data_IF_733799076831
#
_entry.id   IF_733799076831
#
_cell.length_a   1.000
_cell.length_b   1.000
_cell.length_c   1.000
_cell.angle_alpha   90.00
_cell.angle_beta   90.00
_cell.angle_gamma   90.00
#
_symmetry.space_group_name_H-M   'P 1'
#
loop_
_entity.id
_entity.type
_entity.pdbx_description
1 polymer ?
#
# COMPACT_ATOMS: atom_id res chain seq x y z
N UNK A 1 4.35 -7.72 -5.13
CA UNK A 1 5.38 -7.91 -4.73
C UNK A 1 6.40 -7.50 -3.95
N UNK A 2 6.94 -7.97 -2.85
CA UNK A 2 6.99 -7.90 -1.40
C UNK A 2 8.59 -7.30 -1.66
N UNK A 3 8.91 -6.17 -1.21
CA UNK A 3 10.06 -4.92 -1.44
C UNK A 3 11.02 -6.10 -0.38
N UNK A 4 11.39 -7.18 0.16
CA UNK A 4 11.97 -7.04 1.04
C UNK A 4 13.93 -6.75 0.59
N UNK A 5 14.73 -5.86 1.40
CA UNK A 5 15.70 -5.60 1.01
C UNK A 5 16.52 -6.84 0.48
N UNK A 6 17.24 -6.15 -0.66
CA UNK A 6 18.12 -7.36 -1.16
C UNK A 6 19.40 -7.85 -0.51
N UNK A 7 19.88 -7.59 1.07
CA UNK A 7 20.49 -7.52 1.87
C UNK A 7 19.88 -8.84 2.60
N UNK A 8 18.35 -8.70 2.84
CA UNK A 8 17.66 -9.47 3.39
C UNK A 8 17.52 -11.11 2.63
N UNK A 9 17.21 -10.73 1.68
CA UNK A 9 16.91 -11.67 0.46
C UNK A 9 18.00 -12.81 0.40
N UNK A 10 19.31 -12.29 0.42
CA UNK A 10 20.76 -12.60 0.28
C UNK A 10 20.68 -13.68 1.67
N UNK A 11 20.28 -13.60 2.69
CA UNK A 11 21.16 -14.11 3.67
C UNK A 11 19.76 -15.08 4.36
N UNK A 12 18.66 -15.13 3.68
CA UNK A 12 17.57 -15.95 3.74
C UNK A 12 17.48 -16.92 2.93
N UNK A 13 18.30 -17.10 1.53
CA UNK A 13 18.90 -17.90 0.97
C UNK A 13 19.93 -18.97 1.21
N UNK A 14 20.84 -18.13 1.82
CA UNK A 14 21.98 -18.56 2.44
C UNK A 14 21.64 -19.50 3.66
N UNK A 15 20.94 -19.16 4.76
CA UNK A 15 19.90 -19.72 5.41
C UNK A 15 19.33 -20.95 5.46
N UNK A 16 18.54 -20.84 4.08
CA UNK A 16 17.71 -21.77 3.58
C UNK A 16 18.51 -23.09 3.71
N UNK A 17 19.25 -23.44 3.42
CA UNK A 17 20.35 -24.69 3.46
C UNK A 17 20.43 -25.45 5.01
N UNK A 18 19.40 -24.36 6.01
CA UNK A 18 20.41 -24.89 7.67
C UNK A 18 19.35 -24.30 8.49
N UNK A 19 18.08 -23.66 8.32
CA UNK A 19 17.00 -23.52 8.84
C UNK A 19 16.07 -24.22 8.64
N UNK A 20 14.89 -24.47 9.49
CA UNK A 20 13.47 -25.57 9.26
C UNK A 20 12.51 -24.01 8.74
N UNK A 21 11.41 -24.36 8.25
CA UNK A 21 10.77 -23.36 8.13
C UNK A 21 10.15 -22.19 9.09
N UNK A 22 10.06 -22.65 10.44
CA UNK A 22 9.37 -21.97 11.96
C UNK A 22 11.23 -21.20 12.14
N UNK A 23 12.12 -21.82 11.94
CA UNK A 23 13.32 -20.71 12.13
C UNK A 23 13.75 -20.00 11.48
N UNK A 24 13.42 -20.24 9.68
CA UNK A 24 13.37 -19.11 8.79
C UNK A 24 12.58 -17.94 8.63
N UNK A 25 11.43 -18.42 9.59
CA UNK A 25 10.27 -17.29 9.60
C UNK A 25 10.62 -16.24 10.46
N UNK A 26 11.36 -16.88 11.83
CA UNK A 26 12.03 -16.17 12.71
C UNK A 26 13.25 -15.11 12.54
N UNK A 27 13.88 -16.19 11.83
CA UNK A 27 15.34 -14.83 10.88
C UNK A 27 14.65 -13.64 10.35
N UNK A 28 13.76 -14.07 9.17
CA UNK A 28 12.84 -12.84 8.23
C UNK A 28 12.91 -11.94 9.51
N UNK A 29 11.90 -12.27 10.64
CA UNK A 29 11.01 -11.47 11.49
C UNK A 29 12.55 -10.57 12.14
N UNK A 30 14.09 -11.40 12.41
CA UNK A 30 15.18 -10.82 12.81
C UNK A 30 15.30 -9.71 12.16
N UNK A 31 15.75 -9.88 11.04
CA UNK A 31 16.38 -9.57 9.99
C UNK A 31 15.73 -8.00 9.80
N UNK A 32 14.75 -8.34 9.31
CA UNK A 32 13.49 -6.81 9.06
C UNK A 32 13.49 -6.23 9.91
N UNK A 33 13.11 -6.39 11.24
CA UNK A 33 13.45 -5.75 13.01
C UNK A 33 14.85 -4.73 12.58
N UNK A 34 15.79 -5.85 12.37
CA UNK A 34 17.80 -5.45 12.56
C UNK A 34 17.86 -4.28 11.24
N UNK A 35 17.49 -5.27 10.28
CA UNK A 35 18.18 -4.26 9.51
C UNK A 35 17.27 -3.51 8.55
N UNK A 36 16.17 -3.58 8.81
CA UNK A 36 14.94 -2.34 8.63
C UNK A 36 15.11 -1.31 8.29
N UNK A 37 15.79 -0.64 7.92
CA UNK A 37 16.01 1.25 7.75
C UNK A 37 14.54 1.64 8.20
N UNK A 38 13.81 2.38 8.75
CA UNK A 38 12.73 3.09 8.99
C UNK A 38 12.28 3.52 7.29
N UNK A 39 10.60 3.50 7.67
CA UNK A 39 9.51 3.90 6.50
C UNK A 39 10.05 3.33 5.14
N UNK A 40 8.85 2.14 5.48
CA UNK A 40 7.90 1.83 4.24
C UNK A 40 7.22 3.28 3.75
N UNK A 41 8.24 3.72 3.40
CA UNK A 41 7.80 4.79 1.91
C UNK A 41 6.57 3.77 1.50
N UNK A 42 4.99 4.02 1.73
CA UNK A 42 3.95 3.24 1.38
C UNK A 42 4.47 3.47 -0.41
N UNK A 43 4.22 2.29 -1.04
CA UNK A 43 4.81 2.84 -2.81
C UNK A 43 4.00 4.06 -2.87
N UNK A 44 4.85 4.96 -3.65
CA UNK A 44 3.87 6.87 -4.00
C UNK A 44 3.14 6.39 -4.61
N UNK A 45 2.23 6.94 -3.61
CA UNK A 45 0.10 6.82 -4.25
C UNK A 45 0.55 7.35 -5.88
N UNK A 46 1.01 8.51 -6.03
CA UNK A 46 1.10 9.03 -7.46
C UNK A 46 2.24 7.79 -8.73
N UNK A 47 2.95 7.12 -7.75
CA UNK A 47 3.89 5.82 -8.78
C UNK A 47 2.45 4.73 -9.06
N UNK A 48 1.58 4.61 -7.74
CA UNK A 48 0.16 3.25 -7.96
C UNK A 48 -0.36 4.14 -9.03
N UNK A 49 -0.74 5.20 -8.76
CA UNK A 49 -1.68 6.19 -9.65
C UNK A 49 -1.20 5.85 -11.46
N UNK A 50 0.18 6.31 -11.72
CA UNK A 50 0.93 5.90 -12.78
C UNK A 50 0.37 4.35 -12.95
N UNK A 51 0.71 3.37 -12.64
CA UNK A 51 0.79 2.15 -13.36
C UNK A 51 -0.76 1.32 -13.38
N UNK A 52 -1.95 2.15 -12.51
CA UNK A 52 -3.38 1.75 -12.47
C UNK A 52 -3.53 2.72 -13.94
N UNK A 53 -3.31 4.21 -14.47
CA UNK A 53 -3.99 4.34 -15.76
C UNK A 53 -2.96 3.96 -16.54
N UNK A 54 -1.32 3.55 -16.91
CA UNK A 54 -1.38 2.73 -17.85
C UNK A 54 -1.81 1.85 -18.41
N UNK A 55 -2.24 1.01 -17.35
CA UNK A 55 -3.63 0.19 -17.61
C UNK A 55 -4.42 0.55 -18.00
N UNK A 56 -5.03 1.41 -17.62
CA UNK A 56 -6.34 1.59 -18.64
C UNK A 56 -6.17 2.38 -19.61
N UNK A 57 -4.76 2.56 -20.50
CA UNK A 57 -3.90 3.47 -21.35
C UNK A 57 -4.16 1.89 -22.64
N UNK A 58 -3.76 0.69 -22.23
CA UNK A 58 -3.66 -0.55 -22.34
C UNK A 58 -5.07 -1.46 -23.05
N UNK A 59 -6.07 -1.10 -21.81
CA UNK A 59 -7.41 -1.35 -21.99
C UNK A 59 -7.91 -0.90 -23.36
N UNK A 60 -7.24 0.20 -23.73
CA UNK A 60 -7.84 1.08 -25.19
C UNK A 60 -8.90 2.06 -24.19
N UNK A 61 -9.01 2.65 -23.63
CA UNK A 61 -9.63 3.78 -22.52
C UNK A 61 -9.89 4.69 -23.34
N UNK A 62 -11.03 5.40 -23.56
CA UNK A 62 -10.47 6.96 -24.40
C UNK A 62 -9.76 8.09 -22.74
N UNK A 63 -9.30 9.09 -23.36
CA UNK A 63 -8.87 10.21 -22.49
C UNK A 63 -9.42 10.40 -21.75
N UNK A 64 -10.89 10.90 -21.71
CA UNK A 64 -11.73 11.49 -21.20
C UNK A 64 -12.05 10.26 -19.79
N UNK A 65 -12.21 9.01 -20.13
CA UNK A 65 -12.35 7.53 -19.27
C UNK A 65 -10.97 7.46 -17.85
N UNK A 66 -10.08 8.05 -18.72
CA UNK A 66 -8.36 8.20 -18.08
C UNK A 66 -8.62 9.25 -16.57
N UNK A 67 -8.98 10.35 -17.61
CA UNK A 67 -8.83 11.27 -16.79
C UNK A 67 -10.04 11.48 -15.47
N UNK A 68 -11.15 10.64 -15.86
CA UNK A 68 -12.33 10.43 -14.70
C UNK A 68 -11.81 9.13 -13.51
N UNK A 69 -10.97 8.37 -13.82
CA UNK A 69 -10.17 7.54 -12.88
C UNK A 69 -9.18 7.74 -12.28
N UNK A 70 -8.15 9.02 -13.33
CA UNK A 70 -7.39 9.58 -12.21
C UNK A 70 -7.86 10.93 -10.92
N UNK A 71 -8.98 11.37 -11.71
CA UNK A 71 -9.78 12.16 -10.85
C UNK A 71 -10.26 11.37 -9.46
N UNK A 72 -10.90 10.76 -9.63
CA UNK A 72 -11.46 9.75 -8.87
C UNK A 72 -10.34 8.94 -7.59
N UNK A 73 -9.41 8.61 -8.01
CA UNK A 73 -8.04 8.34 -7.55
C UNK A 73 -7.63 9.48 -6.62
N UNK A 74 -7.15 10.88 -7.10
CA UNK A 74 -6.93 11.55 -6.17
C UNK A 74 -8.03 12.11 -5.24
N UNK A 75 -9.29 12.09 -5.51
CA UNK A 75 -9.80 12.31 -4.90
C UNK A 75 -10.04 12.01 -3.42
N UNK A 76 -10.03 10.27 -4.05
CA UNK A 76 -10.68 9.53 -2.73
C UNK A 76 -9.13 9.28 -1.73
N UNK A 77 -7.49 9.36 -2.53
CA UNK A 77 -6.55 9.71 -1.67
C UNK A 77 -6.49 10.61 -0.61
N UNK A 78 -6.59 11.97 -1.52
CA UNK A 78 -7.03 13.26 -0.44
C UNK A 78 -7.95 13.10 0.98
N UNK A 79 -8.95 12.46 0.55
CA UNK A 79 -10.16 12.14 1.47
C UNK A 79 -9.66 11.39 2.64
N UNK A 80 -8.98 10.40 2.61
CA UNK A 80 -8.33 9.02 3.51
C UNK A 80 -7.24 9.97 3.98
N UNK A 81 -6.37 10.86 3.54
CA UNK A 81 -5.40 11.65 3.83
C UNK A 81 -6.10 12.92 4.93
N UNK A 82 -6.88 13.10 4.79
CA UNK A 82 -8.16 14.05 5.84
C UNK A 82 -8.35 13.26 6.86
N UNK A 83 -8.07 12.22 7.08
CA UNK A 83 -8.80 11.73 7.64
C UNK A 83 -10.42 10.94 7.54
N UNK A 84 -11.08 11.02 6.77
CA UNK A 84 -12.22 10.84 6.24
C UNK A 84 -12.21 8.96 6.56
N UNK A 85 -13.50 8.61 6.92
CA UNK A 85 -13.29 7.12 7.35
C UNK A 85 -13.53 6.32 5.85
N UNK A 86 -12.87 5.24 5.93
CA UNK A 86 -12.82 4.50 4.46
C UNK A 86 -14.25 4.05 3.75
N UNK A 87 -15.25 3.86 4.44
CA UNK A 87 -16.43 3.36 4.64
C UNK A 87 -17.54 4.81 3.93
N UNK A 88 -17.24 6.00 4.51
CA UNK A 88 -17.36 7.54 3.88
C UNK A 88 -17.32 7.23 2.78
N UNK A 89 -15.89 7.13 2.00
CA UNK A 89 -15.14 7.39 0.91
C UNK A 89 -15.60 6.72 -0.04
N UNK A 90 -16.26 5.26 0.43
CA UNK A 90 -16.74 4.17 -0.31
C UNK A 90 -18.04 4.26 -1.35
N UNK A 91 -18.67 5.48 -0.16
CA UNK A 91 -19.96 5.70 -0.48
C UNK A 91 -20.24 6.79 -1.65
N UNK A 92 -19.06 7.63 -1.26
CA UNK A 92 -18.80 8.70 -2.07
C UNK A 92 -18.28 7.94 -3.34
N UNK A 93 -17.54 7.27 -3.65
CA UNK A 93 -17.35 6.65 -4.70
C UNK A 93 -18.16 6.13 -5.28
N UNK A 94 -19.43 5.53 -4.58
CA UNK A 94 -20.20 4.52 -5.19
C UNK A 94 -19.74 3.03 -5.39
N UNK A 95 -19.04 2.86 -4.67
CA UNK A 95 -18.93 1.72 -4.60
C UNK A 95 -19.37 0.29 -3.57
N UNK A 96 -20.21 -0.81 -4.52
CA UNK A 96 -20.76 -1.70 -3.85
C UNK A 96 -19.89 -2.60 -2.78
N UNK A 97 -18.53 -2.57 -2.98
CA UNK A 97 -17.78 -3.38 -2.37
C UNK A 97 -16.79 -2.75 -1.47
N UNK A 98 -16.76 -2.31 -0.84
CA UNK A 98 -15.02 -1.81 0.26
C UNK A 98 -13.93 -2.85 -0.15
N UNK A 99 -13.68 -3.60 -1.10
CA UNK A 99 -12.25 -3.73 -1.20
C UNK A 99 -11.68 -3.06 -2.46
N UNK A 100 -12.93 -2.86 -2.95
CA UNK A 100 -12.54 -1.53 -4.13
C UNK A 100 -12.36 -0.26 -3.70
N UNK A 101 -12.47 -0.28 -2.49
CA UNK A 101 -12.12 1.39 -2.01
C UNK A 101 -10.95 0.98 -0.98
N UNK A 102 -10.24 -0.23 -0.87
CA UNK A 102 -9.38 -0.39 -0.06
C UNK A 102 -7.81 -0.20 -0.77
N UNK A 103 -8.15 -0.47 -2.23
CA UNK A 103 -6.60 0.26 -2.92
C UNK A 103 -6.33 1.26 -2.95
N UNK A 104 -7.31 2.68 -1.99
CA UNK A 104 -6.73 3.75 -1.32
C UNK A 104 -6.68 3.71 -0.58
N UNK A 105 -6.50 3.04 0.34
CA UNK A 105 -6.55 3.46 1.58
C UNK A 105 -5.21 2.65 2.22
N UNK A 106 -4.40 1.94 1.49
CA UNK A 106 -3.10 1.06 1.70
C UNK A 106 -2.55 2.14 2.45
N UNK A 107 -1.51 1.78 3.10
CA UNK A 107 -1.45 2.44 4.81
C UNK A 107 -0.11 3.23 4.44
N UNK A 108 -0.70 5.14 4.83
CA UNK A 108 0.25 5.69 5.09
C UNK A 108 0.90 5.77 6.63
N UNK A 109 1.56 5.12 7.15
CA UNK A 109 2.06 4.92 8.94
C UNK A 109 1.18 6.07 9.23
N UNK A 110 1.69 7.29 8.67
CA UNK A 110 1.50 8.83 9.60
C UNK A 110 -0.18 9.01 9.45
N UNK A 111 -0.86 8.48 8.67
CA UNK A 111 -2.58 8.44 8.79
C UNK A 111 -3.12 7.39 10.40
N UNK A 112 -2.24 6.44 10.16
CA UNK A 112 -2.59 5.31 11.44
C UNK A 112 -2.30 6.30 12.62
N UNK A 113 -0.97 6.68 12.65
CA UNK A 113 -0.57 7.17 13.73
C UNK A 113 -1.18 8.45 14.85
N UNK A 114 -1.91 9.61 13.16
CA UNK A 114 -2.80 10.62 13.83
C UNK A 114 -3.92 10.03 13.89
N UNK A 115 -4.78 9.07 13.49
CA UNK A 115 -5.67 8.31 13.29
C UNK A 115 -6.04 7.91 15.03
N UNK A 116 -5.06 6.99 15.27
CA UNK A 116 -4.93 6.53 16.92
C UNK A 116 -4.72 7.88 18.04
N UNK A 117 -4.00 8.77 17.42
CA UNK A 117 -3.88 9.81 18.56
C UNK A 117 -5.22 10.73 18.07
N UNK A 118 -5.97 10.44 17.40
CA UNK A 118 -7.44 11.63 17.47
C UNK A 118 -8.45 10.32 18.30
N UNK A 119 -8.62 9.50 18.50
CA UNK A 119 -9.47 8.77 18.59
C UNK A 119 -9.25 7.67 19.70
N UNK A 120 -8.12 7.27 19.97
CA UNK A 120 -7.73 6.41 21.59
C UNK A 120 -6.48 7.65 22.19
N UNK A 121 -5.70 8.17 21.39
CA UNK A 121 -4.31 8.42 22.17
C UNK A 121 -4.80 10.13 22.80
#
# INVERSE_FOLDING_TARGET
>A
MFYESAAIREVEREMSAFLDGSQMKRLHECLFRVMGVEDLESPDNMALLQDSLNAKTVEGCSPRTIQSHKFRRTMATRAIDKGMPIEQVQVLLGHSKIDTTLCYAMVDQQNVKRSYSKYIG
#
